data_IF_795424694224
#
_entry.id   IF_795424694224
#
_cell.length_a   1.000
_cell.length_b   1.000
_cell.length_c   1.000
_cell.angle_alpha   90.00
_cell.angle_beta   90.00
_cell.angle_gamma   90.00
#
_symmetry.space_group_name_H-M   'P 1'
#
loop_
_entity.id
_entity.type
_entity.pdbx_description
1 polymer ?
#
# COMPACT_ATOMS: atom_id res chain seq x y z
N UNK A 1 -10.11 -49.38 24.25
CA UNK A 1 -10.95 -49.04 26.18
C UNK A 1 -11.57 -47.90 26.32
N UNK A 2 -12.70 -47.75 26.42
CA UNK A 2 -13.15 -46.18 26.58
C UNK A 2 -13.49 -46.17 28.08
N UNK A 3 -13.37 -44.83 28.95
CA UNK A 3 -13.53 -44.72 29.89
C UNK A 3 -14.46 -43.54 30.14
N UNK A 4 -15.46 -43.17 30.15
CA UNK A 4 -16.53 -42.30 30.73
C UNK A 4 -16.35 -42.07 32.09
N UNK A 5 -16.67 -40.63 32.51
CA UNK A 5 -16.90 -39.90 33.20
C UNK A 5 -17.75 -38.83 33.21
N UNK A 6 -19.04 -38.70 33.83
CA UNK A 6 -20.00 -37.71 33.94
C UNK A 6 -19.79 -37.53 35.86
N UNK A 7 -19.68 -35.77 36.11
CA UNK A 7 -20.34 -36.18 37.43
C UNK A 7 -21.16 -34.93 37.20
N UNK A 8 -22.51 -34.46 37.59
CA UNK A 8 -23.12 -33.11 38.05
C UNK A 8 -23.32 -32.91 39.30
N UNK A 9 -23.30 -31.71 39.59
CA UNK A 9 -24.17 -31.51 40.70
C UNK A 9 -24.19 -29.59 40.59
N UNK A 10 -25.78 -29.10 40.49
CA UNK A 10 -27.02 -29.31 41.94
C UNK A 10 -26.45 -28.28 42.85
N UNK A 11 -27.67 -27.13 42.55
CA UNK A 11 -28.34 -26.57 43.81
C UNK A 11 -27.58 -26.44 45.33
N UNK A 12 -28.49 -24.67 45.58
CA UNK A 12 -29.08 -24.28 46.47
C UNK A 12 -29.36 -22.68 45.66
N UNK A 13 -30.67 -22.83 46.62
CA UNK A 13 -31.53 -22.42 47.05
C UNK A 13 -31.62 -21.35 48.96
N UNK A 14 -32.11 -20.91 48.58
CA UNK A 14 -32.74 -19.89 49.70
C UNK A 14 -33.32 -18.36 49.31
N UNK A 15 -34.50 -18.08 48.93
CA UNK A 15 -35.98 -18.07 50.64
C UNK A 15 -35.15 -17.02 51.11
N UNK A 16 -36.04 -16.15 51.97
CA UNK A 16 -37.37 -15.28 52.00
C UNK A 16 -37.20 -14.08 53.29
N UNK A 17 -38.41 -13.59 52.83
CA UNK A 17 -38.68 -12.32 53.44
C UNK A 17 -38.48 -11.29 53.16
N UNK A 18 -39.74 -10.11 52.95
CA UNK A 18 -40.70 -10.00 52.75
C UNK A 18 -40.55 -8.86 53.93
N UNK A 19 -40.71 -7.72 53.68
CA UNK A 19 -41.78 -6.19 53.73
C UNK A 19 -42.80 -5.48 53.24
N UNK A 20 -43.83 -5.94 53.31
CA UNK A 20 -45.36 -4.87 53.15
C UNK A 20 -44.67 -3.66 53.49
N UNK A 21 -45.10 -2.61 52.27
CA UNK A 21 -45.96 -1.58 52.81
C UNK A 21 -46.37 -0.85 51.45
N UNK A 22 -48.11 -0.64 52.47
CA UNK A 22 -48.75 -0.54 51.73
C UNK A 22 -48.66 0.79 51.77
N UNK A 23 -49.14 1.67 50.19
CA UNK A 23 -48.88 2.83 50.01
C UNK A 23 -50.18 3.41 49.16
N UNK A 24 -50.81 3.79 48.85
CA UNK A 24 -52.34 4.21 48.24
C UNK A 24 -52.19 4.74 47.39
N UNK A 25 -52.93 4.23 45.74
CA UNK A 25 -52.79 4.62 44.45
C UNK A 25 -52.65 5.73 44.66
N UNK A 26 -52.15 7.27 43.56
CA UNK A 26 -51.38 7.76 42.46
C UNK A 26 -51.34 6.92 41.02
N UNK A 27 -52.38 6.66 40.51
CA UNK A 27 -52.56 6.24 39.17
C UNK A 27 -51.60 7.21 37.88
N UNK A 28 -50.15 6.69 37.91
CA UNK A 28 -49.10 7.01 37.02
C UNK A 28 -49.37 6.17 36.02
N UNK A 29 -50.53 6.09 35.29
CA UNK A 29 -50.81 5.83 33.48
C UNK A 29 -49.48 5.29 32.84
N UNK A 30 -48.80 3.94 33.29
CA UNK A 30 -47.91 3.87 32.52
C UNK A 30 -48.32 4.59 31.24
N UNK A 31 -47.50 5.07 30.31
CA UNK A 31 -47.32 5.52 28.89
C UNK A 31 -47.11 4.57 28.08
N UNK A 32 -47.98 4.47 27.46
CA UNK A 32 -47.47 2.69 26.44
C UNK A 32 -46.30 2.79 25.89
N UNK A 33 -45.16 2.44 26.24
CA UNK A 33 -44.66 2.28 24.74
C UNK A 33 -44.34 2.37 24.05
N UNK A 34 -44.99 3.30 22.76
CA UNK A 34 -45.17 2.69 21.46
C UNK A 34 -44.45 1.98 21.18
N UNK A 35 -44.84 0.53 20.55
CA UNK A 35 -44.78 0.00 19.54
C UNK A 35 -44.23 0.64 18.26
N UNK A 36 -43.06 1.14 18.13
CA UNK A 36 -42.75 1.98 17.12
C UNK A 36 -43.15 0.73 15.72
N UNK A 37 -43.75 1.10 15.17
CA UNK A 37 -43.87 0.80 13.57
C UNK A 37 -42.92 0.26 13.00
N UNK A 38 -42.58 -0.71 12.26
CA UNK A 38 -41.74 -1.15 11.59
C UNK A 38 -41.56 -0.18 10.34
N UNK A 39 -42.32 1.15 9.82
CA UNK A 39 -42.27 1.70 9.11
C UNK A 39 -41.74 2.96 9.73
N UNK A 40 -41.91 3.22 10.80
CA UNK A 40 -41.73 4.55 11.70
C UNK A 40 -40.38 4.28 11.93
N UNK A 41 -39.63 3.06 12.20
CA UNK A 41 -38.41 2.50 12.43
C UNK A 41 -37.62 2.87 10.81
N UNK A 42 -38.23 2.34 9.74
CA UNK A 42 -37.41 2.49 8.77
C UNK A 42 -37.63 4.07 8.02
N UNK A 43 -38.38 4.60 8.78
CA UNK A 43 -38.36 6.40 8.01
C UNK A 43 -37.27 7.12 8.91
N UNK A 44 -37.15 6.41 9.75
CA UNK A 44 -36.27 7.19 11.13
C UNK A 44 -34.62 6.59 10.84
N UNK A 45 -34.69 5.37 10.55
CA UNK A 45 -33.50 4.55 9.93
C UNK A 45 -33.00 5.64 8.32
N UNK A 46 -33.76 6.08 7.20
CA UNK A 46 -34.02 6.60 6.40
C UNK A 46 -33.60 7.95 6.55
N UNK A 47 -34.13 8.66 7.57
CA UNK A 47 -33.86 10.08 7.51
C UNK A 47 -32.30 10.38 8.37
N UNK A 48 -31.68 9.08 9.45
CA UNK A 48 -30.28 9.07 9.85
C UNK A 48 -29.50 8.97 8.77
N UNK A 49 -29.85 8.27 7.71
CA UNK A 49 -28.89 7.85 6.66
C UNK A 49 -28.85 9.04 5.62
N UNK A 50 -29.68 10.12 5.55
CA UNK A 50 -29.53 11.29 4.58
C UNK A 50 -29.02 11.74 5.28
N UNK A 51 -28.65 12.09 6.39
CA UNK A 51 -27.19 12.81 6.83
C UNK A 51 -25.86 12.36 6.59
N UNK A 52 -25.87 11.80 6.06
CA UNK A 52 -24.25 11.23 5.86
C UNK A 52 -24.10 12.17 4.52
N UNK A 53 -22.40 12.94 4.50
CA UNK A 53 -21.57 13.81 3.64
C UNK A 53 -21.32 13.21 2.45
N UNK A 54 -21.46 12.17 2.04
CA UNK A 54 -21.55 11.79 0.73
C UNK A 54 -22.83 10.63 0.17
N UNK A 55 -23.16 10.75 -0.94
CA UNK A 55 -23.83 9.32 -1.49
C UNK A 55 -23.72 8.23 -1.65
N UNK A 56 -22.37 7.95 -1.74
CA UNK A 56 -21.75 6.53 -1.31
C UNK A 56 -21.77 6.44 0.24
N UNK A 57 -21.78 6.99 1.06
CA UNK A 57 -22.11 6.85 2.57
C UNK A 57 -23.79 6.59 2.79
N UNK A 58 -24.51 7.98 2.53
CA UNK A 58 -25.85 7.65 2.61
C UNK A 58 -26.37 5.82 1.82
N UNK A 59 -26.11 5.77 0.64
CA UNK A 59 -26.25 4.33 -0.12
C UNK A 59 -25.73 3.06 0.88
N UNK A 60 -24.29 3.02 1.62
CA UNK A 60 -23.43 2.29 2.66
C UNK A 60 -24.74 2.02 3.66
N UNK A 61 -25.16 3.02 4.03
CA UNK A 61 -26.31 3.36 5.67
C UNK A 61 -27.80 2.92 5.13
N UNK A 62 -28.23 2.97 4.32
CA UNK A 62 -29.52 2.31 3.51
C UNK A 62 -29.36 1.14 3.36
N UNK A 63 -28.84 0.16 2.57
CA UNK A 63 -28.83 -0.84 1.93
C UNK A 63 -28.04 -2.17 3.67
N UNK A 64 -29.32 -2.73 3.60
CA UNK A 64 -29.16 -3.56 4.93
C UNK A 64 -27.95 -4.62 4.61
N UNK A 65 -27.23 -5.10 3.13
CA UNK A 65 -26.36 -5.61 2.75
C UNK A 65 -25.01 -5.23 2.68
N UNK A 66 -25.37 -3.83 2.83
CA UNK A 66 -24.19 -3.38 2.35
C UNK A 66 -23.88 -2.91 4.06
N UNK A 67 -24.82 -2.56 5.05
CA UNK A 67 -24.32 -2.27 6.30
C UNK A 67 -23.98 -3.37 6.79
N UNK A 68 -23.79 -5.03 6.55
CA UNK A 68 -23.92 -6.05 6.44
C UNK A 68 -22.09 -6.47 6.14
N UNK A 69 -21.88 -6.12 5.30
CA UNK A 69 -20.34 -6.35 4.48
C UNK A 69 -20.06 -4.82 5.24
N UNK A 70 -19.87 -4.19 5.76
CA UNK A 70 -19.15 -2.72 6.34
C UNK A 70 -18.78 -3.34 8.10
N UNK A 71 -19.95 -3.88 8.26
CA UNK A 71 -19.32 -4.43 9.96
C UNK A 71 -18.59 -5.77 9.89
N UNK A 72 -18.84 -6.61 8.76
CA UNK A 72 -17.87 -7.69 9.22
C UNK A 72 -16.57 -7.40 8.19
N UNK A 73 -16.03 -5.97 7.48
CA UNK A 73 -14.97 -5.61 6.85
C UNK A 73 -14.66 -4.93 8.78
N UNK A 74 -15.23 -4.02 9.17
CA UNK A 74 -14.72 -3.50 10.50
C UNK A 74 -14.62 -4.27 11.47
N UNK A 75 -15.00 -5.35 12.00
CA UNK A 75 -14.24 -6.75 12.70
C UNK A 75 -13.19 -7.71 11.93
N UNK A 76 -13.23 -7.87 10.90
CA UNK A 76 -12.05 -8.19 10.02
C UNK A 76 -11.23 -6.80 10.48
N UNK A 77 -10.81 -5.81 10.54
CA UNK A 77 -10.12 -4.85 10.42
C UNK A 77 -9.48 -4.42 11.97
N UNK A 78 -10.68 -4.81 13.21
CA UNK A 78 -10.25 -5.06 14.61
C UNK A 78 -10.02 -6.13 14.55
N UNK A 79 -9.66 -7.35 14.19
CA UNK A 79 -9.11 -8.29 14.48
C UNK A 79 -7.56 -8.32 14.06
N UNK A 80 -7.57 -7.44 12.79
CA UNK A 80 -6.07 -7.42 12.31
C UNK A 80 -5.43 -6.47 13.34
N UNK A 81 -6.06 -5.37 13.71
CA UNK A 81 -5.37 -4.61 14.58
C UNK A 81 -4.90 -4.64 16.08
N UNK A 82 -5.46 -5.84 16.34
CA UNK A 82 -5.35 -6.38 17.88
C UNK A 82 -4.23 -7.47 17.26
N UNK A 83 -3.53 -7.74 16.61
CA UNK A 83 -1.93 -8.43 16.06
C UNK A 83 -0.96 -7.69 16.20
N UNK A 84 -1.41 -6.48 16.26
CA UNK A 84 0.03 -5.50 15.95
C UNK A 84 0.26 -4.35 17.05
N UNK A 85 1.21 -3.07 16.97
CA UNK A 85 1.52 -2.46 17.97
C UNK A 85 0.85 -1.30 17.71
N UNK A 86 0.56 0.27 18.20
CA UNK A 86 0.27 1.68 17.71
C UNK A 86 1.01 1.57 16.34
N UNK A 87 2.20 1.63 16.06
CA UNK A 87 2.22 2.27 14.41
C UNK A 87 1.87 1.12 13.82
N UNK A 88 1.70 -0.21 13.39
CA UNK A 88 0.79 -0.92 12.86
C UNK A 88 -0.31 -1.00 12.80
N UNK A 89 -1.40 -0.11 14.03
CA UNK A 89 -2.40 0.06 14.32
C UNK A 89 -2.22 1.81 13.16
N UNK A 90 -1.93 2.88 13.16
CA UNK A 90 -2.02 3.47 12.24
C UNK A 90 -1.21 3.30 11.13
N UNK A 91 -0.57 2.76 10.69
CA UNK A 91 -0.46 1.99 9.41
C UNK A 91 -1.65 1.47 8.88
N UNK A 92 -2.57 0.43 9.54
CA UNK A 92 -4.00 0.05 9.13
C UNK A 92 -4.96 1.35 8.70
N UNK A 93 -4.51 1.91 9.94
CA UNK A 93 -5.59 2.97 9.57
C UNK A 93 -5.39 3.86 8.13
N UNK A 94 -3.95 4.41 8.23
CA UNK A 94 -3.47 5.18 6.94
C UNK A 94 -4.01 4.23 5.38
N UNK A 95 -3.79 3.08 5.93
CA UNK A 95 -4.25 2.17 4.16
C UNK A 95 -5.33 1.94 4.06
N UNK A 96 -6.73 1.99 5.16
CA UNK A 96 -8.01 2.08 4.88
C UNK A 96 -8.61 3.93 4.25
N UNK A 97 -7.94 4.66 4.66
CA UNK A 97 -8.38 6.02 3.82
C UNK A 97 -7.63 5.79 2.92
N UNK A 98 -6.79 5.20 2.72
CA UNK A 98 -6.40 5.38 0.77
C UNK A 98 -7.63 4.56 0.07
N UNK A 99 -7.30 2.83 0.80
CA UNK A 99 -8.84 1.98 0.09
C UNK A 99 -10.07 2.57 0.00
N UNK A 100 -10.80 3.73 0.79
CA UNK A 100 -11.74 4.26 0.84
C UNK A 100 -11.78 4.80 -0.31
N UNK A 101 -11.09 5.76 -0.75
CA UNK A 101 -10.49 7.07 -1.87
C UNK A 101 -10.99 5.88 -2.93
N UNK A 102 -10.06 5.18 -3.05
CA UNK A 102 -9.97 4.18 -4.39
C UNK A 102 -11.55 3.31 -4.63
N UNK A 103 -11.52 3.13 -3.38
CA UNK A 103 -13.62 2.28 -3.53
C UNK A 103 -14.37 3.18 -3.76
N UNK A 104 -14.02 4.44 -3.74
CA UNK A 104 -15.32 5.28 -4.31
C UNK A 104 -15.03 6.18 -5.60
N UNK A 105 -13.51 6.29 -6.04
CA UNK A 105 -13.36 6.30 -7.78
C UNK A 105 -13.68 4.75 -8.55
N UNK A 106 -13.75 3.54 -7.88
CA UNK A 106 -14.27 2.42 -8.60
C UNK A 106 -15.48 2.03 -8.59
N UNK A 107 -16.11 2.57 -7.36
CA UNK A 107 -17.59 2.32 -7.02
C UNK A 107 -18.64 3.84 -7.14
N UNK A 108 -17.92 4.86 -8.42
CA UNK A 108 -18.92 6.27 -8.54
C UNK A 108 -20.07 6.26 -7.59
N UNK A 109 -20.98 6.97 -6.79
CA UNK A 109 -22.43 6.86 -6.52
C UNK A 109 -22.48 8.35 -6.27
N UNK A 110 -23.54 8.79 -7.33
CA UNK A 110 -23.76 10.53 -7.31
C UNK A 110 -25.46 10.16 -7.00
N UNK A 111 -25.59 11.57 -6.65
CA UNK A 111 -26.94 11.84 -5.77
C UNK A 111 -27.94 11.13 -6.52
N UNK A 112 -28.09 11.43 -7.78
CA UNK A 112 -28.94 10.98 -9.23
C UNK A 112 -29.28 9.44 -8.77
N UNK A 113 -28.18 8.66 -8.96
CA UNK A 113 -27.91 6.92 -8.69
C UNK A 113 -29.10 6.71 -7.40
N UNK A 114 -28.89 7.87 -6.53
CA UNK A 114 -29.53 7.62 -4.94
C UNK A 114 -31.35 7.52 -5.60
N UNK A 115 -31.93 8.07 -6.32
CA UNK A 115 -32.97 8.24 -6.61
C UNK A 115 -33.61 7.04 -7.82
N UNK A 116 -32.82 6.58 -8.37
CA UNK A 116 -32.96 5.57 -9.72
C UNK A 116 -32.47 4.28 -9.13
N UNK A 117 -33.77 3.28 -8.75
CA UNK A 117 -33.74 1.86 -8.20
C UNK A 117 -32.83 1.19 -8.85
N UNK A 118 -32.57 0.94 -10.32
CA UNK A 118 -31.96 -0.08 -10.65
C UNK A 118 -30.26 0.51 -10.66
N UNK A 119 -29.83 2.14 -11.03
CA UNK A 119 -28.62 2.59 -10.73
C UNK A 119 -28.36 2.52 -8.98
N UNK A 120 -28.86 2.24 -7.99
CA UNK A 120 -29.15 2.22 -7.14
C UNK A 120 -28.27 0.66 -6.76
N UNK A 121 -29.47 -0.23 -7.31
CA UNK A 121 -28.37 -1.98 -7.63
C UNK A 121 -27.25 -1.79 -8.28
N UNK A 122 -27.24 -1.38 -8.82
CA UNK A 122 -25.63 -1.61 -9.99
C UNK A 122 -24.76 -1.29 -9.06
N UNK A 123 -25.23 -0.18 -8.39
CA UNK A 123 -24.08 0.56 -7.17
C UNK A 123 -23.84 -0.13 -5.97
N UNK A 124 -24.93 -0.77 -5.53
CA UNK A 124 -24.77 -1.64 -4.42
C UNK A 124 -23.91 -2.64 -4.76
N UNK A 125 -24.26 -3.66 -5.57
CA UNK A 125 -23.61 -4.77 -6.43
C UNK A 125 -21.56 -4.60 -6.92
N UNK A 126 -21.99 -3.22 -7.15
CA UNK A 126 -20.40 -2.56 -6.73
C UNK A 126 -19.19 -2.20 -5.41
N UNK A 127 -20.01 -1.64 -4.46
CA UNK A 127 -19.94 -1.86 -3.45
C UNK A 127 -19.64 -3.05 -2.73
N UNK A 128 -20.44 -3.98 -2.64
CA UNK A 128 -20.87 -5.04 -2.05
C UNK A 128 -19.31 -5.87 -2.40
N UNK A 129 -19.41 -5.78 -3.78
CA UNK A 129 -17.88 -6.90 -4.11
C UNK A 129 -16.24 -6.16 -4.02
N UNK A 130 -16.20 -4.69 -3.99
CA UNK A 130 -14.87 -4.10 -3.47
C UNK A 130 -15.26 -4.54 -1.98
N UNK A 131 -16.07 -4.37 -1.04
CA UNK A 131 -15.81 -4.55 0.50
C UNK A 131 -15.63 -5.86 0.86
N UNK A 132 -16.37 -6.67 -0.08
CA UNK A 132 -15.96 -8.21 0.27
C UNK A 132 -14.61 -8.55 0.18
N UNK A 133 -13.76 -8.03 -1.19
CA UNK A 133 -12.55 -7.82 -1.46
C UNK A 133 -11.84 -7.56 -0.76
N UNK A 134 -12.08 -6.33 -0.04
CA UNK A 134 -10.92 -5.37 1.06
C UNK A 134 -11.45 -7.02 2.65
N UNK A 135 -12.18 -7.27 2.81
CA UNK A 135 -12.35 -8.32 3.86
C UNK A 135 -11.77 -9.45 4.04
N UNK A 136 -11.57 -9.96 2.58
CA UNK A 136 -10.51 -11.05 2.08
C UNK A 136 -9.38 -11.06 2.69
N UNK A 137 -8.95 -9.40 1.91
CA UNK A 137 -7.75 -9.70 1.71
C UNK A 137 -7.09 -8.90 3.12
N UNK A 138 -8.25 -8.56 4.28
CA UNK A 138 -7.62 -7.96 5.71
C UNK A 138 -7.49 -9.30 6.47
N UNK A 139 -8.31 -10.25 6.02
CA UNK A 139 -8.33 -12.02 6.94
C UNK A 139 -7.38 -12.51 6.35
N UNK A 140 -6.52 -12.50 5.04
CA UNK A 140 -5.64 -12.92 4.54
C UNK A 140 -4.48 -12.53 5.08
N UNK A 141 -4.21 -11.04 5.58
CA UNK A 141 -2.96 -10.68 6.19
C UNK A 141 -3.11 -10.91 7.70
N UNK A 142 -3.85 -11.04 8.48
CA UNK A 142 -4.52 -11.61 9.64
C UNK A 142 -3.60 -12.49 9.81
N UNK A 143 -4.19 -13.65 8.91
CA UNK A 143 -3.68 -15.29 8.68
C UNK A 143 -1.77 -15.29 8.93
N UNK A 144 -1.55 -14.56 7.62
CA UNK A 144 -0.26 -14.65 7.00
C UNK A 144 0.40 -14.35 8.87
N UNK A 145 -0.08 -13.01 9.42
CA UNK A 145 0.61 -12.53 10.94
C UNK A 145 0.44 -13.69 11.60
N UNK A 146 -0.41 -14.48 12.00
CA UNK A 146 -0.79 -15.71 13.02
C UNK A 146 -0.55 -16.77 12.54
N UNK A 147 0.89 -16.84 11.24
CA UNK A 147 1.55 -17.98 10.91
C UNK A 147 2.52 -17.95 11.92
N UNK A 148 3.02 -19.30 13.10
CA UNK A 148 4.03 -19.17 13.75
C UNK A 148 4.79 -19.18 12.73
N UNK A 149 6.31 -18.34 13.12
CA UNK A 149 7.71 -17.93 12.80
C UNK A 149 8.32 -19.33 13.20
N UNK A 150 7.85 -20.48 13.97
CA UNK A 150 8.45 -21.67 14.40
C UNK A 150 8.98 -22.75 13.60
N UNK A 151 7.87 -22.46 12.41
CA UNK A 151 8.44 -23.51 10.95
C UNK A 151 9.24 -22.95 10.47
N UNK A 152 10.32 -21.69 10.47
CA UNK A 152 11.50 -21.28 10.22
C UNK A 152 12.25 -21.66 11.50
N UNK A 153 13.35 -22.48 10.73
CA UNK A 153 13.94 -22.77 12.39
C UNK A 153 15.05 -21.92 12.88
N UNK A 154 14.70 -21.37 14.27
CA UNK A 154 14.98 -20.50 14.82
C UNK A 154 16.55 -21.01 15.52
N UNK A 155 16.96 -22.14 14.76
CA UNK A 155 18.14 -22.78 14.74
C UNK A 155 19.51 -21.63 13.50
N UNK A 156 20.09 -20.68 14.55
CA UNK A 156 21.33 -20.51 13.80
C UNK A 156 22.41 -21.31 14.02
N UNK A 157 22.25 -22.65 13.73
CA UNK A 157 23.21 -23.97 13.60
C UNK A 157 22.83 -24.68 12.66
N UNK A 158 21.49 -24.51 11.68
CA UNK A 158 21.43 -25.38 10.92
C UNK A 158 20.97 -24.85 10.01
N UNK A 159 20.34 -23.82 9.50
CA UNK A 159 19.97 -23.07 8.95
C UNK A 159 21.44 -22.61 7.85
N UNK A 160 21.65 -23.71 7.33
CA UNK A 160 22.25 -22.67 5.63
C UNK A 160 21.14 -21.26 5.55
N UNK A 161 22.47 -20.56 5.69
CA UNK A 161 22.20 -18.99 5.48
C UNK A 161 20.96 -18.79 4.32
N UNK A 162 19.90 -18.39 4.38
CA UNK A 162 19.30 -18.08 3.37
C UNK A 162 20.69 -18.08 1.90
N UNK A 163 20.35 -19.44 1.35
CA UNK A 163 21.50 -18.58 0.03
C UNK A 163 20.66 -17.71 -0.69
N UNK A 164 21.77 -16.09 -0.55
CA UNK A 164 21.14 -15.51 -0.93
C UNK A 164 20.89 -16.01 -2.44
N UNK A 165 19.93 -15.69 -3.21
CA UNK A 165 19.30 -16.18 -4.62
C UNK A 165 20.41 -16.04 -5.45
N UNK A 166 20.80 -16.75 -6.04
CA UNK A 166 22.21 -17.21 -6.38
C UNK A 166 22.69 -16.09 -7.42
N UNK A 167 23.65 -15.20 -7.01
CA UNK A 167 23.51 -14.08 -7.43
C UNK A 167 23.51 -13.61 -9.16
N UNK A 168 22.11 -13.42 -9.57
CA UNK A 168 21.69 -13.85 -11.04
C UNK A 168 23.04 -14.39 -11.66
N UNK A 169 23.16 -15.73 -12.17
CA UNK A 169 24.07 -16.04 -12.64
C UNK A 169 24.30 -15.40 -13.56
N UNK A 170 25.68 -14.59 -13.44
CA UNK A 170 26.52 -13.87 -14.48
C UNK A 170 26.47 -14.27 -15.78
N UNK A 171 25.75 -13.14 -16.38
CA UNK A 171 25.02 -12.75 -17.91
C UNK A 171 26.19 -13.57 -18.30
N UNK A 172 26.25 -14.89 -19.21
CA UNK A 172 27.53 -14.63 -20.04
C UNK A 172 27.96 -13.19 -20.44
N UNK A 173 29.46 -13.76 -20.45
CA UNK A 173 30.12 -12.32 -21.07
C UNK A 173 29.63 -12.18 -22.72
N UNK A 174 29.27 -10.61 -22.52
CA UNK A 174 28.03 -10.56 -23.55
C UNK A 174 29.66 -9.80 -24.22
N UNK A 175 29.76 -10.17 -25.63
CA UNK A 175 30.99 -9.75 -26.61
C UNK A 175 30.62 -8.52 -27.36
N UNK A 176 29.70 -7.73 -26.93
CA UNK A 176 29.68 -6.33 -27.28
C UNK A 176 30.91 -5.50 -26.96
N UNK A 177 31.29 -4.79 -27.27
CA UNK A 177 32.33 -3.84 -27.25
C UNK A 177 31.64 -2.56 -26.45
N UNK A 178 31.32 -2.18 -25.48
CA UNK A 178 30.66 -0.68 -25.02
C UNK A 178 32.16 0.43 -25.04
N UNK A 179 31.16 1.84 -25.65
CA UNK A 179 32.01 2.80 -25.12
C UNK A 179 30.81 4.06 -24.63
N UNK A 180 31.50 4.93 -24.17
CA UNK A 180 30.66 6.29 -23.52
C UNK A 180 29.65 6.64 -24.07
N UNK A 181 29.77 6.68 -25.78
CA UNK A 181 28.59 7.22 -26.66
C UNK A 181 27.38 6.25 -26.23
N UNK A 182 27.57 4.99 -25.74
CA UNK A 182 26.30 4.01 -25.44
C UNK A 182 25.99 4.21 -23.91
N UNK A 183 26.16 5.44 -23.52
CA UNK A 183 25.15 6.02 -22.60
C UNK A 183 24.37 7.09 -23.25
N UNK A 184 25.03 7.58 -24.48
CA UNK A 184 24.26 8.39 -25.02
C UNK A 184 22.52 8.07 -25.26
N UNK A 185 21.83 9.50 -24.77
CA UNK A 185 19.97 8.96 -25.23
C UNK A 185 18.98 9.18 -23.32
N UNK A 186 18.48 9.25 -24.18
CA UNK A 186 17.22 8.88 -22.68
C UNK A 186 16.50 8.10 -22.15
N UNK A 187 16.82 7.53 -20.63
CA UNK A 187 16.27 6.63 -19.95
C UNK A 187 15.27 6.46 -19.22
N UNK A 188 14.44 5.72 -18.48
CA UNK A 188 13.57 5.68 -17.76
C UNK A 188 14.29 4.91 -16.42
N UNK A 189 13.90 4.84 -15.14
CA UNK A 189 14.10 4.21 -13.79
C UNK A 189 12.98 2.94 -14.15
N UNK A 190 13.80 2.18 -13.97
CA UNK A 190 13.47 0.42 -14.07
C UNK A 190 13.10 -0.16 -12.85
N UNK A 191 12.15 -1.20 -13.04
CA UNK A 191 11.48 -1.79 -12.01
C UNK A 191 12.76 -2.99 -11.54
N UNK A 192 12.80 -3.41 -10.59
CA UNK A 192 14.17 -3.98 -9.99
C UNK A 192 13.61 -5.59 -9.95
N UNK A 193 12.63 -5.52 -10.21
CA UNK A 193 11.76 -7.08 -9.72
C UNK A 193 11.77 -7.29 -12.18
N UNK A 194 11.09 -6.59 -12.58
CA UNK A 194 10.33 -6.80 -13.76
C UNK A 194 10.84 -6.40 -14.79
N UNK A 195 12.50 -5.35 -14.71
CA UNK A 195 13.22 -5.06 -15.75
C UNK A 195 12.26 -3.92 -16.82
N UNK A 196 11.19 -3.88 -16.22
CA UNK A 196 10.37 -2.39 -17.26
C UNK A 196 10.37 -1.40 -16.90
N UNK A 197 10.26 -0.11 -17.82
CA UNK A 197 10.37 0.94 -17.62
C UNK A 197 9.08 1.21 -16.03
N UNK A 198 9.43 1.57 -15.09
CA UNK A 198 7.98 2.12 -14.03
C UNK A 198 7.79 3.09 -14.28
N UNK A 199 8.32 4.35 -14.42
CA UNK A 199 7.91 5.65 -14.56
C UNK A 199 8.00 6.07 -16.44
N UNK A 200 7.02 7.01 -16.63
CA UNK A 200 7.29 8.25 -18.01
C UNK A 200 8.22 8.76 -18.47
N UNK A 201 9.04 8.22 -19.20
CA UNK A 201 10.51 9.06 -20.17
C UNK A 201 10.12 10.26 -20.02
N UNK A 202 8.68 10.86 -19.88
CA UNK A 202 8.16 12.30 -19.50
C UNK A 202 8.42 13.09 -18.43
N UNK A 203 8.29 11.95 -17.63
CA UNK A 203 8.22 13.06 -16.10
C UNK A 203 9.38 12.96 -14.78
N UNK A 204 9.81 11.33 -15.83
CA UNK A 204 11.37 10.83 -14.26
C UNK A 204 12.10 10.61 -15.52
N UNK A 205 13.33 10.98 -15.66
CA UNK A 205 14.24 10.36 -16.67
C UNK A 205 16.31 10.52 -16.37
N UNK A 206 16.89 10.06 -17.25
CA UNK A 206 17.86 10.26 -16.94
C UNK A 206 18.41 10.66 -18.47
N UNK A 207 18.44 11.65 -19.12
CA UNK A 207 19.23 11.95 -20.23
C UNK A 207 20.61 12.28 -20.59
N UNK A 208 21.61 11.74 -21.15
CA UNK A 208 22.82 12.03 -21.74
C UNK A 208 22.79 12.39 -23.32
N UNK A 209 23.35 14.30 -23.31
CA UNK A 209 23.44 14.61 -24.54
C UNK A 209 24.47 13.79 -25.18
N UNK A 210 24.83 13.96 -26.56
CA UNK A 210 26.21 14.35 -27.58
C UNK A 210 27.51 14.48 -26.80
N UNK A 211 27.28 15.81 -26.58
CA UNK A 211 28.27 16.63 -25.48
C UNK A 211 28.63 15.92 -24.04
N UNK A 212 27.88 14.65 -23.81
CA UNK A 212 28.47 14.27 -22.16
C UNK A 212 27.71 14.85 -21.13
N UNK A 213 26.62 15.80 -21.53
CA UNK A 213 26.09 16.44 -20.55
C UNK A 213 25.43 15.46 -20.03
N UNK A 214 25.10 15.32 -18.39
CA UNK A 214 23.95 14.46 -17.79
C UNK A 214 22.94 14.77 -17.09
N UNK A 215 21.72 15.00 -17.47
CA UNK A 215 20.36 15.74 -16.48
C UNK A 215 19.69 14.54 -15.73
N UNK A 216 19.36 14.42 -14.67
CA UNK A 216 18.66 13.60 -14.36
C UNK A 216 17.15 14.14 -13.31
N UNK A 217 16.03 13.53 -13.74
CA UNK A 217 14.69 14.44 -13.53
C UNK A 217 13.72 13.62 -12.42
N UNK A 218 13.40 13.58 -11.34
CA UNK A 218 12.60 12.79 -10.98
C UNK A 218 12.00 13.58 -9.55
N UNK A 219 10.84 13.69 -9.48
CA UNK A 219 10.16 15.01 -7.88
C UNK A 219 9.92 14.28 -7.09
N UNK A 220 10.02 12.79 -6.93
CA UNK A 220 10.39 12.22 -6.04
C UNK A 220 11.60 12.09 -5.04
N UNK A 221 12.49 12.00 -5.54
CA UNK A 221 13.85 12.51 -5.36
C UNK A 221 14.61 14.01 -5.23
N UNK A 222 14.36 14.28 -3.61
CA UNK A 222 14.96 15.60 -3.16
C UNK A 222 16.34 16.04 -3.80
N UNK A 223 17.29 15.03 -3.89
CA UNK A 223 18.64 15.29 -4.88
C UNK A 223 18.52 15.91 -6.28
N UNK A 224 17.60 15.53 -7.01
CA UNK A 224 17.45 15.89 -8.08
C UNK A 224 16.80 17.38 -8.32
N UNK A 225 16.58 18.14 -9.18
CA UNK A 225 17.44 17.51 -10.72
C UNK A 225 18.84 17.33 -10.39
N UNK A 226 19.66 16.51 -11.01
CA UNK A 226 21.15 16.20 -11.29
C UNK A 226 21.68 16.38 -12.45
N UNK A 227 22.29 17.71 -12.15
CA UNK A 227 23.25 18.01 -13.41
C UNK A 227 24.58 18.09 -13.31
N UNK A 228 25.26 17.13 -14.35
CA UNK A 228 26.46 16.78 -14.64
C UNK A 228 27.21 16.66 -15.64
N UNK A 229 28.78 16.01 -15.71
CA UNK A 229 29.15 15.80 -17.41
C UNK A 229 30.40 14.64 -16.74
N UNK A 230 30.10 13.74 -17.97
CA UNK A 230 30.69 12.54 -17.77
C UNK A 230 32.18 13.47 -18.42
N UNK A 231 32.86 12.48 -17.92
CA UNK A 231 34.51 12.21 -18.68
C UNK A 231 34.66 12.23 -20.10
N UNK A 232 35.88 12.69 -20.72
CA UNK A 232 35.81 12.30 -22.24
C UNK A 232 36.16 10.76 -22.37
N UNK A 233 37.24 9.90 -20.90
CA UNK A 233 37.62 8.31 -20.59
C UNK A 233 36.98 7.92 -19.93
N UNK A 234 36.91 6.70 -20.38
CA UNK A 234 36.27 6.13 -19.24
C UNK A 234 35.81 4.52 -19.72
N UNK A 235 36.03 3.17 -18.91
CA UNK A 235 35.00 2.26 -18.97
C UNK A 235 34.11 2.25 -18.90
N UNK A 236 32.77 2.22 -19.53
CA UNK A 236 31.29 2.31 -19.62
C UNK A 236 30.33 1.03 -18.86
N UNK A 237 31.63 -0.09 -18.24
CA UNK A 237 31.13 -1.30 -18.05
C UNK A 237 31.94 -1.09 -16.44
N UNK A 238 32.56 -0.20 -16.25
CA UNK A 238 33.08 0.28 -14.48
C UNK A 238 32.21 0.96 -14.58
N UNK A 239 32.34 2.00 -13.20
CA UNK A 239 31.94 2.90 -12.65
C UNK A 239 32.59 4.40 -13.24
N UNK A 240 31.62 5.12 -14.16
CA UNK A 240 32.39 6.41 -14.32
C UNK A 240 31.89 7.61 -13.62
N UNK A 241 32.32 8.47 -13.09
CA UNK A 241 32.14 9.70 -11.92
C UNK A 241 31.47 10.75 -13.02
N UNK A 242 30.19 10.89 -12.58
CA UNK A 242 29.64 12.25 -13.19
C UNK A 242 30.08 13.23 -12.25
N UNK A 243 30.88 14.21 -13.23
CA UNK A 243 31.30 15.86 -12.43
C UNK A 243 30.32 16.65 -12.59
N UNK A 244 30.50 17.24 -12.00
CA UNK A 244 29.77 18.86 -11.12
C UNK A 244 30.24 19.74 -12.57
N UNK A 245 29.07 20.22 -13.23
CA UNK A 245 29.37 21.52 -14.12
C UNK A 245 30.56 22.20 -13.74
N UNK A 246 31.48 23.03 -13.92
CA UNK A 246 32.57 23.87 -13.72
C UNK A 246 31.39 25.15 -13.40
N UNK A 247 31.77 25.57 -12.08
CA UNK A 247 31.31 26.95 -12.17
C UNK A 247 31.80 28.08 -12.92
N UNK A 248 30.89 28.97 -13.41
CA UNK A 248 31.73 30.02 -13.93
C UNK A 248 32.56 30.91 -13.68
N UNK A 249 33.39 31.19 -14.64
CA UNK A 249 34.99 31.27 -14.18
C UNK A 249 35.22 32.11 -12.70
N UNK A 250 36.46 31.84 -12.64
CA UNK A 250 36.68 32.11 -11.28
C UNK A 250 36.98 31.32 -9.85
N UNK A 251 36.09 29.60 -9.92
CA UNK A 251 36.95 28.47 -8.93
C UNK A 251 38.10 28.23 -9.33
N UNK A 252 38.78 28.10 -7.90
CA UNK A 252 40.25 27.31 -7.77
C UNK A 252 39.96 25.71 -7.66
N UNK A 253 41.12 25.37 -8.48
CA UNK A 253 41.42 24.47 -8.78
C UNK A 253 41.29 23.12 -7.40
N UNK A 254 40.67 22.82 -7.10
CA UNK A 254 40.09 21.81 -6.35
C UNK A 254 39.29 20.96 -7.15
N UNK A 255 39.87 19.36 -7.85
CA UNK A 255 38.88 18.53 -8.45
C UNK A 255 37.47 18.44 -7.67
N UNK A 256 36.66 19.23 -8.09
CA UNK A 256 35.50 18.99 -7.51
C UNK A 256 35.01 17.54 -7.53
N UNK A 257 34.57 16.73 -5.92
CA UNK A 257 33.93 15.41 -5.71
C UNK A 257 32.83 15.27 -6.78
N UNK A 258 33.15 13.57 -7.41
CA UNK A 258 32.15 13.48 -8.16
C UNK A 258 30.03 13.57 -7.98
N UNK A 259 29.60 14.43 -8.48
CA UNK A 259 28.23 13.91 -8.25
C UNK A 259 27.47 12.72 -7.85
N UNK A 260 28.25 11.59 -8.88
CA UNK A 260 27.63 10.50 -8.93
C UNK A 260 28.72 9.27 -9.81
N UNK A 261 28.39 8.40 -9.61
CA UNK A 261 28.80 6.99 -10.75
C UNK A 261 27.58 6.87 -11.35
N UNK A 262 28.08 6.61 -12.73
CA UNK A 262 27.44 5.69 -13.84
C UNK A 262 28.11 4.15 -14.12
N UNK A 263 27.38 3.58 -14.45
CA UNK A 263 28.09 2.00 -15.17
C UNK A 263 26.72 1.22 -15.74
N UNK A 264 27.43 1.25 -16.99
CA UNK A 264 26.40 0.22 -18.05
C UNK A 264 26.51 -0.96 -18.04
N UNK A 265 25.24 -2.03 -17.70
CA UNK A 265 25.59 -3.19 -17.90
C UNK A 265 24.96 -3.70 -19.68
N UNK A 266 25.80 -4.15 -20.18
CA UNK A 266 25.32 -3.96 -21.56
C UNK A 266 24.25 -5.37 -21.58
N UNK A 267 23.91 -5.62 -22.41
CA UNK A 267 22.48 -6.48 -23.13
C UNK A 267 23.40 -7.17 -24.68
N UNK A 268 22.39 -8.49 -24.97
CA UNK A 268 22.96 -8.83 -26.69
C UNK A 268 22.73 -7.51 -27.38
N UNK A 269 21.73 -6.64 -27.48
CA UNK A 269 21.57 -5.38 -27.69
C UNK A 269 21.30 -3.82 -27.27
N UNK A 270 21.98 -3.27 -27.85
CA UNK A 270 21.55 -1.96 -27.19
C UNK A 270 20.57 -1.22 -26.75
N UNK A 271 19.36 -1.20 -26.95
CA UNK A 271 18.24 -1.13 -26.98
C UNK A 271 17.53 -1.94 -25.54
N UNK A 272 18.66 -3.18 -24.61
CA UNK A 272 18.49 -3.85 -23.87
C UNK A 272 19.07 -3.32 -22.86
N UNK A 273 20.28 -2.82 -22.97
CA UNK A 273 21.37 -2.08 -21.97
C UNK A 273 20.99 -1.30 -20.64
N UNK A 274 21.24 -1.70 -19.70
CA UNK A 274 20.87 -0.97 -18.06
C UNK A 274 22.07 0.39 -17.94
N UNK A 275 21.28 1.27 -17.28
CA UNK A 275 21.89 2.48 -16.90
C UNK A 275 21.56 2.33 -15.33
N UNK A 276 22.97 1.64 -14.65
CA UNK A 276 22.97 2.08 -12.75
C UNK A 276 23.88 3.44 -12.66
N UNK A 277 22.76 4.45 -11.66
CA UNK A 277 23.36 6.10 -10.99
C UNK A 277 23.01 5.30 -10.14
N UNK A 278 24.42 5.87 -9.52
CA UNK A 278 24.56 6.41 -7.79
C UNK A 278 25.04 7.08 -7.23
N UNK A 279 24.54 7.84 -6.62
CA UNK A 279 25.13 9.27 -6.15
C UNK A 279 25.89 8.97 -5.57
N UNK A 280 26.55 10.16 -4.99
CA UNK A 280 27.57 9.73 -3.86
C UNK A 280 27.57 10.31 -2.73
N UNK A 281 28.04 9.94 -2.02
CA UNK A 281 27.69 10.56 -0.08
C UNK A 281 27.68 11.96 -0.15
N UNK A 282 26.76 12.39 0.41
CA UNK A 282 26.15 11.94 1.23
C UNK A 282 24.52 11.07 1.06
N UNK A 283 23.88 11.22 -0.08
CA UNK A 283 22.92 10.75 -0.81
C UNK A 283 23.63 9.45 -0.75
N UNK A 284 21.80 8.44 -0.46
CA UNK A 284 21.79 7.11 -0.97
C UNK A 284 21.16 6.32 -1.92
N UNK A 285 20.71 7.00 -3.15
CA UNK A 285 20.06 7.00 -3.84
C UNK A 285 20.85 6.33 -5.11
N UNK A 286 20.50 4.80 -5.71
CA UNK A 286 20.56 4.12 -6.48
C UNK A 286 19.85 3.44 -6.92
N UNK A 287 19.69 3.50 -8.37
CA UNK A 287 18.98 3.11 -9.38
C UNK A 287 19.20 2.43 -10.65
N UNK A 288 18.49 1.52 -11.41
CA UNK A 288 18.68 0.86 -12.94
C UNK A 288 17.67 1.87 -13.63
N UNK A 289 18.27 2.24 -15.06
CA UNK A 289 17.60 2.71 -15.84
C UNK A 289 17.35 2.24 -17.21
N UNK A 290 16.35 1.78 -18.02
CA UNK A 290 16.08 1.44 -19.42
C UNK A 290 16.05 2.29 -20.70
N UNK A 291 16.63 2.10 -21.74
CA UNK A 291 16.09 3.14 -22.69
C UNK A 291 14.46 3.74 -22.87
N UNK A 292 14.58 4.84 -23.19
CA UNK A 292 13.25 5.20 -23.32
C UNK A 292 13.15 4.71 -24.98
N UNK A 293 12.16 4.30 -25.60
CA UNK A 293 11.46 3.68 -26.35
C UNK A 293 10.54 5.28 -27.58
#
# INVERSE_FOLDING_TARGET
>A
MPVLSLVSGLLAAGSMLVVLAAAPALAETPVPEAAETAEEKAAQAAANCAAAETPSAQLLCRDAGLVAAVAAMEAALAALGATTDATGRAAIEAGQIVWRARRDDACPVTAEDLADAKATKSRTGCLLRVIRQRTAALEAERKARSRPVAELPLAITGAAAPRFVELQRAVPPINRKATLAAFSGRWAKADPNHRTAIDDCRTSYLEIGADRTLTAVDARVPQFPLTGRLPAEGDPLREVPVQPLPPAEGATETAPAPLATLRLLPADSARFDRLVLRMAAPATFAAEFVRCR
#
